data_IF_684756329838
#
_entry.id   IF_684756329838
#
_cell.length_a   1.000
_cell.length_b   1.000
_cell.length_c   1.000
_cell.angle_alpha   90.00
_cell.angle_beta   90.00
_cell.angle_gamma   90.00
#
_symmetry.space_group_name_H-M   'P 1'
#
loop_
_entity.id
_entity.type
_entity.pdbx_description
1 polymer ?
#
# COMPACT_ATOMS: atom_id res chain seq x y z
N UNK A 1 -10.25 -0.22 24.49
CA UNK A 1 -8.87 0.92 24.46
C UNK A 1 -8.66 1.89 25.68
N UNK A 2 -7.40 1.34 26.15
CA UNK A 2 -6.91 2.17 27.66
C UNK A 2 -6.42 3.12 27.67
N UNK A 3 -5.78 4.08 28.62
CA UNK A 3 -5.71 5.22 28.45
C UNK A 3 -4.07 5.11 27.53
N UNK A 4 -3.28 4.29 28.58
CA UNK A 4 -2.03 4.07 28.00
C UNK A 4 -1.71 3.37 26.71
N UNK A 5 -2.71 2.53 26.05
CA UNK A 5 -2.87 2.32 24.45
C UNK A 5 -2.95 3.79 23.69
N UNK A 6 -3.97 4.40 24.00
CA UNK A 6 -4.12 5.63 23.63
C UNK A 6 -3.18 6.29 23.18
N UNK A 7 -2.36 6.47 24.20
CA UNK A 7 -1.11 7.65 24.39
C UNK A 7 -0.26 6.42 23.59
N UNK A 8 0.24 5.42 23.51
CA UNK A 8 1.38 4.84 22.56
C UNK A 8 0.76 4.81 21.33
N UNK A 9 -0.58 5.04 20.87
CA UNK A 9 -1.10 4.89 19.60
C UNK A 9 -0.76 6.36 19.19
N UNK A 10 -0.76 7.55 20.06
CA UNK A 10 -0.73 9.12 19.27
C UNK A 10 1.00 9.15 19.07
N UNK A 11 1.30 8.47 19.86
CA UNK A 11 2.98 8.70 19.78
C UNK A 11 3.36 7.80 18.37
N UNK A 12 2.97 6.82 18.08
CA UNK A 12 3.28 6.37 17.12
C UNK A 12 2.50 7.10 15.30
N UNK A 13 1.49 7.67 16.02
CA UNK A 13 1.28 8.60 14.80
C UNK A 13 1.81 9.96 14.16
N UNK A 14 2.58 10.20 15.62
CA UNK A 14 3.27 11.66 15.69
C UNK A 14 4.76 11.07 14.90
N UNK A 15 5.30 9.99 14.88
CA UNK A 15 6.51 9.66 14.70
C UNK A 15 6.23 9.14 13.34
N UNK A 16 5.03 8.41 12.90
CA UNK A 16 4.89 8.27 11.84
C UNK A 16 4.69 9.14 10.49
N UNK A 17 4.08 10.28 11.00
CA UNK A 17 3.74 11.27 9.94
C UNK A 17 5.33 12.27 10.22
N UNK A 18 6.32 12.27 11.34
CA UNK A 18 7.15 12.90 11.42
C UNK A 18 8.64 12.59 10.42
N UNK A 19 8.45 11.23 9.91
CA UNK A 19 9.33 10.48 9.46
C UNK A 19 8.66 10.41 8.02
N UNK A 20 7.69 10.32 7.51
CA UNK A 20 7.18 10.36 6.47
C UNK A 20 7.26 11.62 5.83
N UNK A 21 6.95 13.05 6.61
CA UNK A 21 7.25 14.18 6.22
C UNK A 21 8.84 14.34 5.99
N UNK A 22 9.76 13.66 6.67
CA UNK A 22 10.97 13.65 6.41
C UNK A 22 12.00 13.53 5.30
N UNK A 23 10.33 12.18 4.86
CA UNK A 23 11.21 11.77 2.98
C UNK A 23 10.93 12.63 2.05
N UNK A 24 9.36 13.30 2.32
CA UNK A 24 8.57 14.11 1.52
C UNK A 24 9.56 15.06 1.27
N UNK A 25 10.38 15.95 2.32
CA UNK A 25 10.96 16.81 2.45
C UNK A 25 12.37 16.65 1.55
N UNK A 26 12.96 15.55 1.76
CA UNK A 26 14.00 14.48 1.29
C UNK A 26 13.78 15.26 -0.31
N UNK A 27 13.10 14.82 -0.67
CA UNK A 27 12.77 14.47 -2.08
C UNK A 27 12.26 15.80 -2.91
N UNK A 28 12.21 17.04 -1.66
CA UNK A 28 11.37 18.16 -2.54
C UNK A 28 10.21 18.01 -3.37
N UNK A 29 9.35 17.06 -2.37
CA UNK A 29 8.08 16.91 -2.89
C UNK A 29 6.97 17.98 -3.14
N UNK A 30 6.43 18.75 -3.83
CA UNK A 30 5.36 19.55 -3.77
C UNK A 30 3.92 19.03 -3.03
N UNK A 31 3.26 19.68 -2.20
CA UNK A 31 2.10 18.93 -1.81
C UNK A 31 1.00 20.33 -1.07
N UNK A 32 0.35 19.78 -0.87
CA UNK A 32 -0.77 20.82 -0.30
C UNK A 32 -1.25 20.24 1.00
N UNK A 33 -1.57 20.55 2.19
CA UNK A 33 -2.03 20.13 3.22
C UNK A 33 -3.31 20.28 4.05
N UNK A 34 -4.36 19.16 4.07
CA UNK A 34 -5.59 19.65 4.08
C UNK A 34 -5.48 19.16 5.92
N UNK A 35 -7.16 20.03 6.15
CA UNK A 35 -7.76 19.79 7.61
C UNK A 35 -7.83 18.61 8.24
N UNK A 36 -7.76 17.36 7.09
CA UNK A 36 -7.57 16.17 7.42
C UNK A 36 -6.36 15.42 7.64
N UNK A 37 -5.54 16.37 8.55
CA UNK A 37 -3.94 15.99 7.51
C UNK A 37 -3.54 15.62 6.62
N UNK A 38 -4.23 14.97 5.78
CA UNK A 38 -3.72 14.66 4.33
C UNK A 38 -3.48 15.48 3.85
N UNK A 39 -2.34 14.73 2.18
CA UNK A 39 -1.22 15.62 1.45
C UNK A 39 -2.01 15.09 0.49
N UNK A 40 -1.63 16.21 -0.10
CA UNK A 40 -2.00 16.22 -1.92
C UNK A 40 -0.90 16.72 -2.41
N UNK A 41 -1.07 15.46 -3.68
CA UNK A 41 -0.05 16.10 -4.80
C UNK A 41 -0.34 15.76 -5.55
N UNK A 42 -0.49 16.78 -6.50
CA UNK A 42 -0.30 17.16 -7.89
C UNK A 42 -0.09 15.93 -9.39
N UNK A 43 -0.33 15.56 -9.86
CA UNK A 43 0.44 14.97 -10.94
C UNK A 43 -0.37 15.39 -12.28
N UNK A 44 0.54 14.90 -13.32
CA UNK A 44 0.08 15.13 -14.76
C UNK A 44 -1.72 14.40 -14.69
N UNK A 45 -1.36 13.42 -14.28
CA UNK A 45 -2.74 12.05 -14.69
C UNK A 45 -4.07 12.18 -13.56
N UNK A 46 -3.78 13.06 -12.69
CA UNK A 46 -4.61 13.68 -11.85
C UNK A 46 -3.84 13.76 -10.15
N UNK A 47 -4.63 13.73 -9.04
CA UNK A 47 -3.81 13.68 -7.71
C UNK A 47 -3.69 12.79 -6.88
N UNK A 48 -2.70 12.71 -6.38
CA UNK A 48 -2.48 11.43 -5.06
C UNK A 48 -2.67 12.04 -3.70
N UNK A 49 -3.53 11.32 -3.12
CA UNK A 49 -3.96 11.53 -1.55
C UNK A 49 -2.52 10.77 -0.51
N UNK A 50 -2.19 11.38 0.28
CA UNK A 50 -1.29 10.71 1.17
C UNK A 50 -1.54 11.02 2.28
N UNK A 51 -1.81 9.75 3.25
CA UNK A 51 -2.58 9.69 5.06
C UNK A 51 -0.99 9.22 5.82
N UNK A 52 -0.05 10.63 6.21
CA UNK A 52 0.92 10.50 6.54
C UNK A 52 1.11 9.82 7.82
N UNK A 53 -0.19 9.74 8.49
CA UNK A 53 -0.10 9.26 9.80
C UNK A 53 -0.30 7.81 10.01
N UNK A 54 -1.35 7.33 8.54
CA UNK A 54 -1.73 5.75 9.05
C UNK A 54 -0.96 4.87 7.75
N UNK A 55 0.08 5.56 6.95
CA UNK A 55 0.73 5.08 5.87
C UNK A 55 0.06 4.04 4.84
N UNK A 56 -1.03 5.31 4.21
CA UNK A 56 -2.42 4.85 3.56
C UNK A 56 -1.91 6.09 1.77
N UNK A 57 -1.95 5.45 0.81
CA UNK A 57 -1.76 6.17 -0.87
C UNK A 57 -3.08 5.44 -1.49
N UNK A 58 -3.62 6.81 -1.80
CA UNK A 58 -4.92 6.61 -2.46
C UNK A 58 -4.22 7.66 -3.84
N UNK A 59 -5.13 6.86 -5.17
CA UNK A 59 -4.56 7.36 -6.08
C UNK A 59 -5.57 6.65 -7.05
N UNK A 60 -6.45 7.89 -8.07
CA UNK A 60 -7.95 6.71 -9.06
C UNK A 60 -8.83 6.26 -7.96
N UNK A 61 -9.25 6.29 -6.84
CA UNK A 61 -10.38 5.39 -6.15
C UNK A 61 -9.40 4.45 -5.57
N UNK A 62 -8.02 4.36 -6.16
CA UNK A 62 -7.63 2.70 -5.09
C UNK A 62 -7.16 2.94 -3.98
N UNK A 63 -7.25 2.31 -2.79
CA UNK A 63 -6.24 3.01 -1.44
C UNK A 63 -5.26 1.85 -1.58
N UNK A 64 -3.92 2.12 -1.08
CA UNK A 64 -3.26 1.01 -0.71
C UNK A 64 -2.41 1.42 0.56
N UNK A 65 -1.80 0.72 1.53
CA UNK A 65 -0.84 0.61 2.36
C UNK A 65 0.73 1.31 1.80
N UNK A 66 1.17 1.96 2.11
CA UNK A 66 2.11 2.52 1.99
C UNK A 66 2.83 3.98 2.56
N UNK A 67 4.21 4.00 3.15
CA UNK A 67 4.82 4.79 3.66
C UNK A 67 5.41 6.27 2.06
N UNK A 68 5.91 6.92 2.58
CA UNK A 68 6.25 8.01 2.16
C UNK A 68 7.09 7.62 0.88
N UNK A 69 7.89 6.54 1.57
CA UNK A 69 9.26 6.18 0.37
C UNK A 69 8.62 5.48 -0.94
N UNK A 70 7.22 4.73 -0.18
CA UNK A 70 6.48 4.05 -1.65
C UNK A 70 5.33 5.13 -2.67
N UNK A 71 5.50 6.36 -1.94
CA UNK A 71 4.88 7.45 -2.84
C UNK A 71 5.85 8.12 -3.73
N UNK A 72 6.86 8.34 -3.09
CA UNK A 72 7.91 8.73 -3.77
C UNK A 72 8.18 8.14 -5.08
N UNK A 73 8.60 6.32 -4.76
CA UNK A 73 8.89 5.53 -5.58
C UNK A 73 7.16 5.71 -6.86
N UNK A 74 6.06 5.57 -6.50
CA UNK A 74 4.89 5.88 -7.35
C UNK A 74 4.92 7.22 -8.21
N UNK A 75 5.56 8.34 -7.74
CA UNK A 75 5.21 10.03 -8.25
C UNK A 75 6.09 9.64 -9.54
N UNK A 76 7.51 9.05 -8.85
CA UNK A 76 8.35 9.22 -10.17
C UNK A 76 7.96 8.29 -11.23
N UNK A 77 7.22 6.93 -10.67
CA UNK A 77 6.99 6.20 -12.03
C UNK A 77 5.25 7.15 -12.44
N UNK A 78 4.84 7.56 -12.47
CA UNK A 78 3.53 7.93 -12.38
C UNK A 78 4.35 9.17 -13.14
N UNK A 79 5.32 9.90 -13.35
CA UNK A 79 6.06 11.01 -14.38
C UNK A 79 6.59 10.12 -15.76
N UNK A 80 7.08 9.50 -15.26
CA UNK A 80 7.63 8.84 -16.58
C UNK A 80 6.80 7.81 -17.24
N UNK A 81 5.48 7.30 -17.13
CA UNK A 81 4.55 6.80 -17.68
C UNK A 81 3.77 7.51 -18.15
N UNK A 82 3.76 9.13 -17.77
CA UNK A 82 2.94 10.41 -18.44
C UNK A 82 3.75 10.72 -19.71
N UNK A 83 5.56 10.16 -19.70
CA UNK A 83 6.23 10.85 -20.95
C UNK A 83 6.59 9.44 -22.04
N UNK A 84 5.38 8.06 -21.68
CA UNK A 84 5.13 7.09 -22.31
C UNK A 84 4.86 7.45 -24.06
N UNK A 85 3.47 8.56 -23.58
CA UNK A 85 2.80 8.24 -25.16
C UNK A 85 4.30 8.94 -26.16
N UNK A 86 5.23 10.14 -25.59
CA UNK A 86 6.05 10.39 -26.59
C UNK A 86 7.06 9.60 -26.95
N UNK A 87 7.59 8.80 -25.91
CA UNK A 87 8.54 7.77 -26.26
C UNK A 87 7.96 6.33 -27.24
N UNK A 88 6.61 6.10 -27.33
CA UNK A 88 6.28 5.06 -27.71
C UNK A 88 5.75 5.54 -29.40
N UNK A 89 5.65 6.58 -29.27
CA UNK A 89 4.84 6.91 -30.66
C UNK A 89 5.98 6.88 -31.94
N UNK A 90 6.65 6.47 -31.94
CA UNK A 90 7.91 6.38 -33.09
C UNK A 90 8.21 4.59 -33.08
N UNK A 91 7.29 4.09 -32.33
CA UNK A 91 7.39 2.21 -32.03
C UNK A 91 6.64 1.61 -32.91
N UNK A 92 6.85 0.62 -33.56
CA UNK A 92 6.03 -0.15 -34.14
C UNK A 92 5.30 -0.02 -33.26
N UNK A 93 3.37 -1.28 -34.09
CA UNK A 93 2.24 -1.42 -32.72
C UNK A 93 2.77 -2.54 -32.47
N UNK A 94 3.21 -3.58 -33.46
CA UNK A 94 3.15 -4.59 -32.95
C UNK A 94 4.66 -5.16 -31.81
N UNK A 95 5.19 -4.14 -31.66
CA UNK A 95 6.21 -3.82 -30.26
C UNK A 95 6.00 -3.36 -29.08
N UNK A 96 4.43 -2.16 -28.93
CA UNK A 96 3.97 -1.76 -27.80
C UNK A 96 3.10 -2.68 -27.91
N UNK A 97 2.39 -3.86 -28.47
CA UNK A 97 1.19 -4.43 -28.49
C UNK A 97 2.22 -6.19 -27.57
N UNK A 98 3.78 -6.32 -28.11
CA UNK A 98 4.06 -7.09 -27.04
C UNK A 98 4.76 -6.71 -25.56
N UNK A 99 4.84 -5.35 -25.24
CA UNK A 99 5.61 -4.58 -24.48
C UNK A 99 4.00 -4.69 -23.25
N UNK A 100 2.67 -4.48 -24.15
CA UNK A 100 2.05 -4.48 -23.04
C UNK A 100 1.55 -5.88 -22.80
N UNK A 101 1.78 -6.60 -23.34
CA UNK A 101 1.58 -8.39 -22.86
C UNK A 101 2.68 -8.62 -21.83
N UNK A 102 3.85 -8.24 -22.21
CA UNK A 102 4.43 -8.64 -20.86
C UNK A 102 4.61 -8.04 -19.63
N UNK A 103 4.07 -6.64 -19.80
CA UNK A 103 3.73 -5.89 -18.19
C UNK A 103 2.43 -6.32 -17.91
N UNK A 104 1.54 -7.16 -19.03
CA UNK A 104 0.03 -7.75 -18.06
C UNK A 104 0.90 -8.93 -17.15
N UNK A 105 2.10 -10.12 -17.74
CA UNK A 105 2.13 -10.92 -17.29
C UNK A 105 2.96 -10.68 -15.81
N UNK A 106 3.76 -10.13 -15.89
CA UNK A 106 4.41 -9.06 -14.70
C UNK A 106 3.12 -8.87 -13.81
N UNK A 107 2.18 -8.42 -14.13
CA UNK A 107 0.83 -7.86 -12.88
C UNK A 107 0.42 -9.09 -12.39
N UNK A 108 -0.06 -9.92 -13.54
CA UNK A 108 -0.48 -10.57 -13.33
C UNK A 108 -0.01 -12.09 -12.14
N UNK A 109 1.50 -12.04 -12.48
CA UNK A 109 2.12 -12.76 -11.30
C UNK A 109 2.58 -11.91 -9.86
N UNK A 110 2.39 -10.74 -10.07
CA UNK A 110 2.75 -9.99 -8.84
C UNK A 110 0.75 -10.09 -7.99
N UNK A 111 -0.17 -10.10 -8.98
CA UNK A 111 -1.41 -10.65 -8.44
C UNK A 111 -1.49 -11.64 -7.52
N UNK A 112 -1.30 -12.90 -8.22
CA UNK A 112 -0.94 -14.69 -7.60
C UNK A 112 -0.03 -14.50 -6.45
N UNK A 113 1.56 -13.73 -6.47
CA UNK A 113 1.87 -13.44 -5.21
C UNK A 113 1.17 -12.75 -4.49
N UNK A 114 0.19 -11.75 -4.29
CA UNK A 114 -0.09 -11.11 -3.48
C UNK A 114 -1.15 -12.19 -2.90
N UNK A 115 -1.70 -12.82 -3.95
CA UNK A 115 -3.35 -13.30 -2.95
C UNK A 115 -2.74 -14.65 -2.33
N UNK A 116 -1.51 -15.00 -2.89
CA UNK A 116 -0.85 -16.53 -2.04
C UNK A 116 -0.51 -15.89 -0.54
N UNK A 117 0.92 -14.62 -0.67
CA UNK A 117 0.61 -13.69 0.73
C UNK A 117 -0.40 -13.65 1.72
N UNK A 118 -1.76 -13.46 1.04
CA UNK A 118 -3.01 -13.20 1.82
C UNK A 118 -3.67 -14.49 2.67
N UNK A 119 -3.85 -15.39 1.41
CA UNK A 119 -4.44 -16.97 2.11
C UNK A 119 -3.55 -17.59 2.76
N UNK A 120 -2.10 -17.61 3.15
CA UNK A 120 -1.50 -18.03 3.90
C UNK A 120 -1.80 -17.97 5.47
N UNK A 121 -1.88 -16.27 6.32
CA UNK A 121 -2.71 -16.12 7.28
C UNK A 121 -4.21 -16.73 7.71
N UNK A 122 -5.20 -16.69 6.84
CA UNK A 122 -6.46 -17.61 7.04
C UNK A 122 -6.10 -18.67 6.87
N UNK A 123 -5.61 -19.33 5.79
CA UNK A 123 -5.67 -20.93 6.42
C UNK A 123 -4.92 -21.10 7.54
N UNK A 124 -3.54 -20.45 7.93
CA UNK A 124 -3.56 -20.66 9.49
C UNK A 124 -4.38 -20.56 10.58
N UNK A 125 -5.25 -19.30 10.54
CA UNK A 125 -6.27 -19.26 11.38
C UNK A 125 -7.41 -19.96 11.23
N UNK A 126 -7.67 -20.39 10.02
CA UNK A 126 -8.61 -21.24 10.21
C UNK A 126 -8.47 -22.53 10.63
N UNK A 127 -7.04 -22.72 10.86
CA UNK A 127 -6.59 -24.61 11.50
C UNK A 127 -6.81 -24.31 12.78
N UNK A 128 -6.02 -22.79 13.44
CA UNK A 128 -6.18 -22.55 14.90
C UNK A 128 -7.07 -22.61 15.43
N UNK A 129 -8.47 -22.08 14.39
CA UNK A 129 -9.81 -22.19 14.77
C UNK A 129 -10.25 -23.19 14.96
N UNK A 130 -10.15 -24.46 13.86
CA UNK A 130 -10.78 -25.77 13.95
C UNK A 130 -10.03 -26.46 15.26
N UNK A 131 -8.76 -25.97 15.82
CA UNK A 131 -7.82 -27.06 16.72
C UNK A 131 -8.06 -26.70 17.97
N UNK A 132 -8.87 -25.29 17.93
CA UNK A 132 -9.50 -24.67 19.66
C UNK A 132 -11.04 -25.55 19.16
N UNK A 133 -11.51 -25.38 18.31
CA UNK A 133 -12.73 -26.30 18.66
C UNK A 133 -13.29 -27.45 18.79
N UNK A 134 -11.74 -28.45 18.27
CA UNK A 134 -11.56 -29.80 18.87
C UNK A 134 -11.23 -29.95 19.90
N UNK A 135 -10.42 -29.33 20.34
CA UNK A 135 -9.89 -29.27 22.05
C UNK A 135 -11.12 -29.06 22.83
N UNK A 136 -11.69 -28.08 22.62
CA UNK A 136 -13.46 -27.89 23.31
C UNK A 136 -14.46 -28.80 23.42
N UNK A 137 -14.21 -29.59 22.42
CA UNK A 137 -15.57 -30.87 22.17
C UNK A 137 -14.67 -31.95 23.17
N UNK A 138 -13.63 -32.14 23.13
CA UNK A 138 -12.67 -33.01 23.90
C UNK A 138 -12.75 -32.70 25.17
N UNK A 139 -13.84 -31.62 26.07
CA UNK A 139 -13.17 -30.83 27.34
C UNK A 139 -12.11 -30.18 27.70
N UNK A 140 -11.28 -29.97 26.90
CA UNK A 140 -9.93 -29.37 27.21
C UNK A 140 -10.05 -27.49 26.97
N UNK A 141 -10.06 -27.13 28.03
CA UNK A 141 -9.99 -25.77 27.84
C UNK A 141 -8.38 -25.08 27.10
N UNK A 142 -8.69 -24.57 25.58
CA UNK A 142 -7.69 -24.03 25.23
C UNK A 142 -6.73 -23.18 25.68
N UNK A 143 -7.24 -22.21 26.40
CA UNK A 143 -6.74 -21.42 27.26
C UNK A 143 -5.99 -21.66 28.87
N UNK A 144 -6.19 -22.63 28.82
CA UNK A 144 -5.62 -23.61 30.36
C UNK A 144 -4.50 -24.61 30.57
N UNK A 145 -4.28 -24.38 28.43
CA UNK A 145 -2.94 -25.22 28.65
C UNK A 145 -1.88 -23.92 28.15
#
# INVERSE_FOLDING_TARGET
>A
MTNDERKRLERAKKKSKKNNLTILNAHDIEYKHFANQSIVIDTANGAVCFYPTTNKIQYRGKVCIGDATQLVILLSVLSDFSRLPEVTRHLPLALQEDFIEKLHDVIAERRSEAQCTRAEPTAREQRIEMICQMLLKDGIDPTEL
#
